data_IF_246416582034
#
_entry.id   IF_246416582034
#
_cell.length_a   1.000
_cell.length_b   1.000
_cell.length_c   1.000
_cell.angle_alpha   90.00
_cell.angle_beta   90.00
_cell.angle_gamma   90.00
#
_symmetry.space_group_name_H-M   'P 1'
#
loop_
_entity.id
_entity.type
_entity.pdbx_description
1 polymer ?
#
# COMPACT_ATOMS: atom_id res chain seq x y z
N UNK A 1 0.33 13.59 20.45
CA UNK A 1 0.27 13.71 19.12
C UNK A 1 1.30 12.90 18.52
N UNK A 2 2.97 13.37 19.15
CA UNK A 2 3.96 12.93 18.94
C UNK A 2 4.57 11.40 19.83
N UNK A 3 3.78 10.86 20.66
CA UNK A 3 3.59 9.57 21.20
C UNK A 3 3.20 8.53 20.22
N UNK A 4 2.06 9.03 19.65
CA UNK A 4 1.15 8.12 18.84
C UNK A 4 1.96 7.60 17.05
N UNK A 5 2.70 8.77 16.71
CA UNK A 5 3.72 9.19 15.68
C UNK A 5 4.88 7.78 16.15
N UNK A 6 5.28 8.27 16.88
CA UNK A 6 6.55 6.95 17.47
C UNK A 6 6.38 5.69 17.39
N UNK A 7 4.81 5.27 18.19
CA UNK A 7 4.63 3.78 18.42
C UNK A 7 4.12 3.44 16.64
N UNK A 8 3.68 4.09 15.90
CA UNK A 8 3.28 3.59 14.30
C UNK A 8 4.82 3.26 14.06
N UNK A 9 5.68 4.27 14.30
CA UNK A 9 7.09 4.10 13.42
C UNK A 9 7.86 2.40 13.90
N UNK A 10 7.51 2.39 15.41
CA UNK A 10 8.06 1.13 16.43
C UNK A 10 7.73 0.35 15.73
N UNK A 11 5.92 -0.30 15.39
CA UNK A 11 5.27 -0.87 15.03
C UNK A 11 5.43 -1.34 13.39
N UNK A 12 6.00 -0.72 12.64
CA UNK A 12 6.88 -0.55 11.42
C UNK A 12 7.93 -1.10 11.21
N UNK A 13 8.65 -0.88 12.22
CA UNK A 13 10.10 -0.98 12.19
C UNK A 13 9.99 -2.50 12.82
N UNK A 14 8.94 -2.90 13.50
CA UNK A 14 8.73 -4.20 14.26
C UNK A 14 8.42 -5.21 13.12
N UNK A 15 7.66 -4.82 12.15
CA UNK A 15 7.17 -5.69 11.03
C UNK A 15 7.72 -6.26 10.06
N UNK A 16 9.27 -6.43 9.64
CA UNK A 16 10.10 -6.78 8.90
C UNK A 16 10.57 -8.00 10.14
N UNK A 17 11.20 -8.11 11.20
CA UNK A 17 11.21 -8.52 12.58
C UNK A 17 9.97 -9.47 11.98
N UNK A 18 9.33 -9.54 12.41
CA UNK A 18 7.65 -10.07 12.73
C UNK A 18 8.04 -11.26 11.38
N UNK A 19 7.89 -10.86 10.36
CA UNK A 19 8.16 -11.23 8.64
C UNK A 19 9.01 -12.05 8.46
N UNK A 20 10.64 -11.76 9.19
CA UNK A 20 11.55 -12.34 9.08
C UNK A 20 11.14 -14.09 10.27
N UNK A 21 10.66 -13.91 11.09
CA UNK A 21 9.95 -14.91 11.89
C UNK A 21 8.98 -15.65 11.39
N UNK A 22 8.17 -15.12 10.50
CA UNK A 22 7.26 -15.85 9.95
C UNK A 22 7.46 -16.77 8.93
N UNK A 23 8.37 -16.00 7.84
CA UNK A 23 8.98 -16.74 6.83
C UNK A 23 10.31 -17.69 7.75
N UNK A 24 10.77 -17.91 8.46
CA UNK A 24 11.76 -18.70 9.36
C UNK A 24 10.62 -19.97 9.75
N UNK A 25 9.63 -19.85 10.10
CA UNK A 25 8.86 -20.77 10.32
C UNK A 25 8.20 -21.55 9.09
N UNK A 26 8.67 -21.57 8.23
CA UNK A 26 7.93 -22.28 6.88
C UNK A 26 6.43 -21.59 6.34
N UNK A 27 5.75 -21.00 7.24
CA UNK A 27 4.52 -20.57 7.10
C UNK A 27 4.31 -19.31 5.84
N UNK A 28 5.62 -19.11 5.24
CA UNK A 28 5.09 -17.61 3.82
C UNK A 28 6.16 -18.32 2.43
N UNK A 29 5.59 -18.79 1.86
CA UNK A 29 6.31 -19.53 0.63
C UNK A 29 7.44 -17.78 -0.15
N UNK A 30 8.26 -17.83 -0.44
CA UNK A 30 8.82 -17.11 -1.04
C UNK A 30 8.57 -16.07 -1.93
N UNK A 31 7.47 -16.58 -2.56
CA UNK A 31 6.73 -16.12 -3.87
C UNK A 31 5.85 -14.97 -3.32
N UNK A 32 5.42 -15.47 -1.82
CA UNK A 32 4.05 -14.72 -1.38
C UNK A 32 4.78 -13.51 -0.55
N UNK A 33 5.92 -13.66 -0.12
CA UNK A 33 6.80 -12.58 0.51
C UNK A 33 7.11 -11.79 0.13
N UNK A 34 7.41 -11.94 -1.72
CA UNK A 34 8.06 -11.02 -2.91
C UNK A 34 7.07 -10.26 -2.91
N UNK A 35 5.80 -11.08 -3.35
CA UNK A 35 4.23 -10.40 -4.06
C UNK A 35 4.12 -9.29 -2.78
N UNK A 36 4.04 -9.52 -1.22
CA UNK A 36 3.83 -8.67 -0.38
C UNK A 36 4.60 -7.20 -0.57
N UNK A 37 6.14 -7.75 -0.62
CA UNK A 37 6.73 -6.60 -0.40
C UNK A 37 6.78 -5.59 -1.88
N UNK A 38 6.16 -6.46 -3.11
CA UNK A 38 5.78 -5.87 -4.30
C UNK A 38 4.88 -4.82 -4.07
N UNK A 39 3.53 -5.22 -3.14
CA UNK A 39 2.52 -4.24 -3.09
C UNK A 39 2.90 -2.99 -2.13
N UNK A 40 3.37 -3.29 -1.02
CA UNK A 40 3.57 -2.14 -0.31
C UNK A 40 4.79 -1.18 -1.11
N UNK A 41 5.44 -1.45 -2.03
CA UNK A 41 6.60 -0.60 -2.28
C UNK A 41 5.72 -0.29 -3.92
N UNK A 42 4.41 -0.90 -3.99
CA UNK A 42 4.04 0.26 -5.11
C UNK A 42 2.44 0.88 -4.45
N UNK A 43 1.92 0.49 -3.26
CA UNK A 43 1.72 1.14 -2.15
C UNK A 43 2.35 3.05 -1.57
N UNK A 44 3.60 2.40 -1.50
CA UNK A 44 4.31 3.43 -1.04
C UNK A 44 5.02 4.30 -2.20
N UNK A 45 5.18 4.25 -3.52
CA UNK A 45 5.44 4.80 -4.60
C UNK A 45 4.51 5.60 -5.01
N UNK A 46 2.82 5.11 -5.11
CA UNK A 46 1.71 5.89 -5.04
C UNK A 46 1.71 6.89 -4.48
N UNK A 47 1.50 6.91 -3.00
CA UNK A 47 1.66 8.14 -1.92
C UNK A 47 2.74 9.02 -2.04
N UNK A 48 3.49 8.59 -2.30
CA UNK A 48 4.74 9.23 -2.54
C UNK A 48 4.52 10.41 -4.00
N UNK A 49 4.19 9.63 -5.17
CA UNK A 49 3.61 10.35 -5.97
C UNK A 49 2.73 11.64 -5.90
N UNK A 50 1.85 11.33 -4.84
CA UNK A 50 0.76 12.04 -4.52
C UNK A 50 1.43 13.70 -3.49
N UNK A 51 2.71 13.02 -2.66
CA UNK A 51 3.39 14.10 -1.86
C UNK A 51 3.88 15.06 -3.22
N UNK A 52 4.51 14.30 -3.92
CA UNK A 52 5.36 15.23 -4.87
C UNK A 52 4.56 16.09 -5.66
N UNK A 53 3.30 15.69 -5.99
CA UNK A 53 2.32 16.47 -6.83
C UNK A 53 1.83 17.58 -6.18
N UNK A 54 1.38 17.27 -5.01
CA UNK A 54 1.39 18.67 -3.95
C UNK A 54 2.55 19.70 -3.80
N UNK A 55 3.80 19.05 -3.58
CA UNK A 55 4.42 19.71 -3.22
C UNK A 55 4.96 21.05 -4.76
N UNK A 56 4.51 20.30 -5.87
CA UNK A 56 5.16 20.64 -7.13
C UNK A 56 4.32 21.66 -7.37
N UNK A 57 2.95 21.68 -7.51
CA UNK A 57 1.40 22.71 -7.18
C UNK A 57 1.48 23.46 -6.34
N UNK A 58 2.03 23.59 -5.19
CA UNK A 58 2.27 24.73 -4.38
C UNK A 58 3.22 25.25 -4.89
N UNK A 59 4.78 25.02 -5.25
CA UNK A 59 5.63 25.77 -6.17
C UNK A 59 5.37 26.71 -7.30
N UNK A 60 4.15 26.05 -8.04
CA UNK A 60 3.45 26.96 -9.51
C UNK A 60 2.52 27.81 -8.54
N UNK A 61 2.74 28.72 -7.80
CA UNK A 61 1.82 29.87 -7.64
C UNK A 61 1.65 30.84 -9.32
N UNK A 62 0.54 30.43 -10.05
CA UNK A 62 -0.15 31.69 -10.65
C UNK A 62 -0.54 30.80 -12.11
N UNK A 63 -0.21 29.45 -11.69
CA UNK A 63 -0.41 28.45 -13.17
C UNK A 63 -2.10 27.85 -12.67
N UNK A 64 -3.39 27.52 -13.93
CA UNK A 64 -4.39 27.44 -13.41
C UNK A 64 -4.34 26.12 -13.33
N UNK A 65 -3.64 25.34 -13.86
CA UNK A 65 -3.49 23.66 -13.98
C UNK A 65 -2.63 22.63 -12.90
N UNK A 66 -1.89 23.36 -12.09
CA UNK A 66 -1.48 23.29 -11.22
C UNK A 66 -2.02 22.12 -10.75
N UNK A 67 -3.04 22.42 -10.22
CA UNK A 67 -4.00 20.80 -9.43
C UNK A 67 -4.44 19.88 -10.21
N UNK A 68 -4.17 19.85 -11.58
CA UNK A 68 -4.86 19.11 -12.20
C UNK A 68 -3.60 17.72 -12.25
N UNK A 69 -2.22 17.67 -11.60
CA UNK A 69 -1.73 16.70 -11.39
C UNK A 69 -1.64 16.14 -9.96
N UNK A 70 -2.19 16.98 -9.32
CA UNK A 70 -2.73 16.47 -7.86
C UNK A 70 -3.84 15.63 -8.21
N UNK A 71 -4.79 16.47 -8.64
CA UNK A 71 -6.21 15.31 -9.54
C UNK A 71 -6.23 13.97 -9.83
N UNK A 72 -5.33 14.05 -10.71
CA UNK A 72 -4.76 12.31 -11.59
C UNK A 72 -4.26 11.90 -10.56
N UNK A 73 -3.11 12.51 -9.81
CA UNK A 73 -2.12 12.01 -8.52
C UNK A 73 -3.39 11.10 -7.65
N UNK A 74 -4.28 11.79 -7.14
CA UNK A 74 -5.55 11.06 -6.54
C UNK A 74 -6.49 10.10 -6.89
N UNK A 75 -7.05 10.62 -8.29
CA UNK A 75 -7.31 9.38 -8.91
C UNK A 75 -6.68 8.03 -9.11
N UNK A 76 -5.15 8.15 -8.98
CA UNK A 76 -4.51 6.98 -9.21
C UNK A 76 -4.35 5.95 -8.11
N UNK A 77 -4.23 7.06 -7.11
CA UNK A 77 -4.23 6.44 -5.51
C UNK A 77 -5.93 5.61 -5.47
N UNK A 78 -6.85 6.05 -5.45
CA UNK A 78 -8.51 5.47 -5.51
C UNK A 78 -8.66 4.50 -6.90
N UNK A 79 -7.61 4.41 -7.31
CA UNK A 79 -7.69 3.16 -8.70
C UNK A 79 -7.12 1.92 -8.15
N UNK A 80 -5.87 2.17 -7.76
CA UNK A 80 -4.90 1.46 -7.02
C UNK A 80 -5.75 0.59 -6.08
N UNK A 81 -6.11 0.55 -4.99
CA UNK A 81 -6.59 0.65 -4.25
C UNK A 81 -8.04 -0.18 -3.91
N UNK A 82 -8.94 0.23 -5.01
CA UNK A 82 -10.03 -0.17 -5.55
C UNK A 82 -9.72 -1.85 -5.99
N UNK A 83 -8.52 -1.91 -6.81
CA UNK A 83 -8.03 -2.83 -7.68
C UNK A 83 -7.34 -4.17 -6.58
N UNK A 84 -6.77 -3.24 -5.39
CA UNK A 84 -5.81 -4.28 -4.19
C UNK A 84 -7.15 -5.08 -3.38
N UNK A 85 -8.22 -4.18 -3.14
CA UNK A 85 -9.39 -4.55 -2.68
C UNK A 85 -9.96 -5.71 -3.10
N UNK A 86 -10.46 -5.47 -4.87
CA UNK A 86 -10.78 -6.62 -5.57
C UNK A 86 -10.39 -7.37 -5.58
N UNK A 87 -8.86 -8.03 -5.75
CA UNK A 87 -8.04 -8.86 -5.48
C UNK A 87 -7.85 -9.43 -4.25
N UNK A 88 -8.22 -8.13 -3.29
CA UNK A 88 -8.48 -9.58 -1.83
C UNK A 88 -9.79 -10.31 -1.53
N UNK A 89 -10.88 -9.02 -2.18
CA UNK A 89 -12.07 -10.09 -2.42
C UNK A 89 -12.19 -11.35 -3.18
N UNK A 90 -11.61 -11.47 -4.05
CA UNK A 90 -11.60 -12.59 -4.76
C UNK A 90 -10.80 -13.54 -4.14
N UNK A 91 -9.51 -13.01 -3.90
CA UNK A 91 -9.15 -14.61 -2.80
C UNK A 91 -9.63 -14.96 -1.65
N UNK A 92 -10.38 -13.98 -1.15
CA UNK A 92 -11.36 -14.39 -0.22
C UNK A 92 -12.34 -15.08 -0.51
N UNK A 93 -13.33 -15.18 -1.57
CA UNK A 93 -13.91 -15.47 -2.31
C UNK A 93 -13.51 -17.58 -2.68
N UNK A 94 -12.57 -17.01 -3.28
CA UNK A 94 -11.97 -18.50 -3.72
C UNK A 94 -11.50 -19.45 -2.81
N UNK A 95 -11.03 -19.08 -1.50
CA UNK A 95 -11.03 -19.75 -0.33
C UNK A 95 -12.23 -20.08 0.29
N UNK A 96 -13.35 -19.33 0.90
CA UNK A 96 -14.16 -19.73 1.13
C UNK A 96 -14.90 -20.73 0.05
N UNK A 97 -14.95 -20.41 -1.00
CA UNK A 97 -15.57 -21.47 -1.86
C UNK A 97 -14.62 -22.80 -1.85
N UNK A 98 -13.46 -22.96 -1.56
CA UNK A 98 -12.75 -24.19 -1.26
C UNK A 98 -13.00 -24.69 0.17
N UNK A 99 -13.05 -24.51 0.59
CA UNK A 99 -14.22 -24.57 2.18
C UNK A 99 -15.64 -25.30 2.11
N UNK A 100 -16.28 -24.44 1.78
CA UNK A 100 -17.68 -25.09 1.24
C UNK A 100 -17.53 -26.36 0.66
N UNK A 101 -16.22 -26.53 -0.37
CA UNK A 101 -16.49 -28.13 -1.21
C UNK A 101 -15.74 -28.74 -0.48
N UNK A 102 -15.26 -29.02 0.89
CA UNK A 102 -14.66 -30.53 1.72
C UNK A 102 -15.76 -30.59 2.93
#
# INVERSE_FOLDING_TARGET
>A
MTRTINDVFRVLAAFPRVLRRRRARGGLTHQQFKDACLVVQLCFLVHCFVAASIWWARSHEGDPTRWLGVAVAVAWVFFFWCFLLKQAYQTVKNAVAREMQR
#
